data_IF_830263121951
#
_entry.id   IF_830263121951
#
_cell.length_a   1.000
_cell.length_b   1.000
_cell.length_c   1.000
_cell.angle_alpha   90.00
_cell.angle_beta   90.00
_cell.angle_gamma   90.00
#
_symmetry.space_group_name_H-M   'P 1'
#
loop_
_entity.id
_entity.type
_entity.pdbx_description
1 polymer ?
#
# COMPACT_ATOMS: atom_id res chain seq x y z
N UNK A 1 -13.49 13.39 7.31
CA UNK A 1 -12.63 13.90 6.69
C UNK A 1 -10.91 13.11 6.71
N UNK A 2 -10.56 12.80 5.54
CA UNK A 2 -9.43 11.13 5.84
C UNK A 2 -8.04 12.20 5.29
N UNK A 3 -8.21 13.51 4.95
CA UNK A 3 -7.33 14.14 4.62
C UNK A 3 -7.12 14.84 5.51
N UNK A 4 -5.23 15.38 5.75
CA UNK A 4 -4.58 16.33 6.57
C UNK A 4 -4.67 17.89 6.12
N UNK A 5 -4.00 18.77 7.01
CA UNK A 5 -3.69 19.63 6.20
C UNK A 5 -3.07 19.80 4.55
N UNK A 6 -3.49 20.29 3.91
CA UNK A 6 -2.98 20.72 2.59
C UNK A 6 -2.97 19.17 1.83
N UNK A 7 -3.57 18.56 2.33
CA UNK A 7 -3.95 17.00 1.73
C UNK A 7 -3.33 15.82 1.50
N UNK A 8 -2.67 16.47 2.56
CA UNK A 8 -1.55 15.24 3.53
C UNK A 8 -2.06 13.80 4.38
N UNK A 9 -1.53 13.12 3.88
CA UNK A 9 -2.21 11.73 4.98
C UNK A 9 -1.08 11.44 6.02
N UNK A 10 -0.77 11.23 6.67
CA UNK A 10 -0.06 11.08 7.62
C UNK A 10 -0.69 10.06 8.81
N UNK A 11 -2.17 9.66 8.69
CA UNK A 11 -2.35 8.62 9.66
C UNK A 11 -2.11 6.70 8.95
N UNK A 12 -1.14 6.18 9.98
CA UNK A 12 -0.78 4.66 9.09
C UNK A 12 -2.03 3.51 9.18
N UNK A 13 -3.26 4.58 10.17
CA UNK A 13 -4.60 3.54 9.85
C UNK A 13 -5.02 3.82 8.43
N UNK A 14 -4.79 5.22 7.77
CA UNK A 14 -5.07 5.40 6.51
C UNK A 14 -5.00 4.68 5.35
N UNK A 15 -2.96 4.80 5.58
CA UNK A 15 -2.47 4.13 4.60
C UNK A 15 -2.95 2.36 4.75
N UNK A 16 -2.98 1.60 5.92
CA UNK A 16 -3.34 0.02 5.84
C UNK A 16 -4.77 0.22 5.26
N UNK A 17 -5.22 0.91 5.48
CA UNK A 17 -6.92 0.80 5.23
C UNK A 17 -6.88 0.91 3.68
N UNK A 18 -6.09 2.34 3.29
CA UNK A 18 -5.99 2.57 1.55
C UNK A 18 -5.22 1.05 0.87
N UNK A 19 -3.97 0.11 1.41
CA UNK A 19 -3.62 -1.12 1.25
C UNK A 19 -4.42 -2.72 0.62
N UNK A 20 -5.10 -2.32 1.64
CA UNK A 20 -6.01 -3.49 1.84
C UNK A 20 -7.38 -3.28 1.12
N UNK A 21 -7.95 -1.98 1.09
CA UNK A 21 -8.57 -1.59 -0.24
C UNK A 21 -8.26 -2.25 -1.68
N UNK A 22 -6.63 -1.99 -1.77
CA UNK A 22 -6.44 -1.77 -3.26
C UNK A 22 -6.07 -3.10 -3.37
N UNK A 23 -5.46 -4.13 -2.57
CA UNK A 23 -5.80 -6.00 -2.42
C UNK A 23 -6.80 -6.55 -2.62
N UNK A 24 -7.55 -5.66 -1.99
CA UNK A 24 -8.83 -6.52 -2.22
C UNK A 24 -9.68 -6.55 -3.55
N UNK A 25 -9.48 -5.08 -3.69
CA UNK A 25 -9.61 -4.83 -5.06
C UNK A 25 -9.22 -5.59 -6.71
N UNK A 26 -7.64 -5.93 -6.21
CA UNK A 26 -6.98 -6.40 -7.05
C UNK A 26 -7.45 -7.98 -7.44
N UNK A 27 -7.50 -8.63 -6.14
CA UNK A 27 -7.95 -10.18 -6.40
C UNK A 27 -9.50 -10.36 -6.64
N UNK A 28 -10.76 -9.20 -6.13
CA UNK A 28 -11.91 -9.33 -7.10
C UNK A 28 -12.25 -9.15 -8.61
N UNK A 29 -10.84 -8.54 -9.32
CA UNK A 29 -10.65 -8.21 -10.39
C UNK A 29 -9.88 -9.25 -11.20
N UNK A 30 -8.92 -10.29 -10.63
CA UNK A 30 -8.73 -11.34 -10.87
C UNK A 30 -6.76 -10.86 -11.27
N UNK A 31 -6.34 -10.12 -10.05
CA UNK A 31 -4.83 -10.36 -10.08
C UNK A 31 -4.65 -10.96 -8.82
N UNK A 32 -3.79 -11.13 -8.77
CA UNK A 32 -2.38 -11.72 -7.76
C UNK A 32 -1.34 -10.68 -7.12
N UNK A 33 -1.16 -10.87 -5.96
CA UNK A 33 -0.56 -9.44 -5.42
C UNK A 33 0.39 -10.38 -4.96
N UNK A 34 1.70 -10.07 -5.62
CA UNK A 34 3.64 -10.67 -6.15
C UNK A 34 4.06 -9.99 -4.73
N UNK A 35 4.17 -8.84 -4.70
CA UNK A 35 4.74 -7.85 -3.70
C UNK A 35 4.36 -6.48 -3.56
N UNK A 36 4.62 -6.33 -2.34
CA UNK A 36 3.99 -4.83 -1.55
C UNK A 36 5.42 -4.28 -0.71
N UNK A 37 5.18 -2.94 -0.75
CA UNK A 37 6.55 -2.12 -0.82
C UNK A 37 6.19 -0.72 -0.92
N UNK A 38 7.01 -0.06 -0.22
CA UNK A 38 6.48 1.63 -0.38
C UNK A 38 7.67 2.06 -1.18
N UNK A 39 7.27 3.26 -1.93
CA UNK A 39 8.30 3.92 -2.27
C UNK A 39 9.55 4.65 -1.57
N UNK A 40 10.89 4.84 -2.38
CA UNK A 40 11.57 5.01 -1.41
C UNK A 40 11.71 7.08 -1.38
N UNK A 41 10.57 7.37 -2.12
CA UNK A 41 10.34 8.80 -1.75
C UNK A 41 9.20 8.92 -2.39
N UNK A 42 9.03 10.35 -1.29
CA UNK A 42 7.24 10.84 -1.06
C UNK A 42 6.81 11.66 -2.16
N UNK A 43 5.78 11.28 -2.84
CA UNK A 43 4.91 11.94 -3.67
C UNK A 43 4.40 13.33 -3.63
N UNK A 44 3.95 13.91 -4.46
CA UNK A 44 3.35 15.39 -4.37
C UNK A 44 3.92 16.31 -3.16
N UNK A 45 2.89 16.09 -2.29
CA UNK A 45 2.83 17.03 -0.97
C UNK A 45 3.33 16.80 -0.12
N UNK A 46 4.32 15.78 -0.11
CA UNK A 46 4.69 15.04 0.66
C UNK A 46 3.99 13.13 1.33
N UNK A 47 3.68 13.06 0.29
CA UNK A 47 2.58 12.10 0.62
C UNK A 47 3.29 10.97 0.41
N UNK A 48 3.10 9.47 1.29
CA UNK A 48 3.73 8.16 1.22
C UNK A 48 3.26 7.64 0.14
N UNK A 49 4.01 6.97 -0.69
CA UNK A 49 3.49 6.34 -2.01
C UNK A 49 3.32 4.58 -1.82
N UNK A 50 2.53 3.96 -2.26
CA UNK A 50 3.24 2.18 -1.81
C UNK A 50 3.44 1.76 -3.40
N UNK A 51 3.66 0.52 -3.71
CA UNK A 51 4.13 -0.03 -5.18
C UNK A 51 4.29 -1.35 -4.60
N UNK A 52 2.83 -1.94 -5.41
CA UNK A 52 1.98 -3.28 -5.67
C UNK A 52 2.58 -4.04 -6.69
N UNK A 53 3.39 -4.97 -6.35
CA UNK A 53 3.44 -6.22 -7.78
C UNK A 53 2.00 -6.87 -8.38
N UNK A 54 1.39 -6.54 -9.11
CA UNK A 54 0.37 -7.47 -9.77
C UNK A 54 0.46 -8.37 -10.84
N UNK A 55 -0.16 -9.18 -10.64
CA UNK A 55 0.07 -10.50 -11.83
C UNK A 55 -1.52 -10.97 -11.89
N UNK A 56 -1.87 -11.07 -13.15
CA UNK A 56 -2.85 -11.94 -14.16
C UNK A 56 -3.19 -12.58 -13.78
N UNK A 57 -4.32 -13.61 -13.04
CA UNK A 57 -3.78 -14.90 -12.78
C UNK A 57 -5.58 -15.31 -13.14
N UNK A 58 -5.85 -16.65 -12.91
CA UNK A 58 -7.00 -17.15 -13.01
C UNK A 58 -7.65 -17.29 -11.48
N UNK A 59 -7.12 -17.93 -11.03
CA UNK A 59 -7.90 -17.64 -9.43
C UNK A 59 -6.69 -16.43 -8.73
N UNK A 60 -7.15 -16.00 -8.35
CA UNK A 60 -6.02 -14.32 -7.66
C UNK A 60 -5.94 -14.83 -6.55
N UNK A 61 -4.34 -14.24 -5.67
CA UNK A 61 -4.08 -15.22 -4.40
C UNK A 61 -2.93 -13.61 -3.85
N UNK A 62 -2.72 -13.56 -2.92
CA UNK A 62 -1.59 -13.31 -1.92
C UNK A 62 -0.46 -13.92 -1.90
N UNK A 63 -0.04 -13.43 -1.85
CA UNK A 63 1.67 -13.92 -1.34
C UNK A 63 2.07 -13.93 -0.54
N UNK A 64 2.60 -15.07 0.56
CA UNK A 64 2.47 -15.60 1.72
C UNK A 64 3.34 -14.60 2.23
N UNK A 65 4.66 -13.95 1.94
CA UNK A 65 4.93 -13.21 2.39
C UNK A 65 4.80 -11.48 2.80
N UNK A 66 3.63 -11.66 2.14
CA UNK A 66 3.39 -10.01 2.13
C UNK A 66 2.63 -9.85 3.44
N UNK A 67 3.49 -8.53 4.21
CA UNK A 67 2.83 -8.10 5.45
C UNK A 67 2.53 -6.41 5.44
N UNK A 68 1.69 -6.38 5.35
CA UNK A 68 1.40 -4.73 5.61
C UNK A 68 1.56 -4.35 6.53
N UNK A 69 1.41 -4.42 7.86
CA UNK A 69 2.06 -3.84 8.80
C UNK A 69 3.31 -3.93 8.68
N UNK A 70 4.58 -5.25 8.38
CA UNK A 70 5.65 -4.53 8.31
C UNK A 70 6.07 -4.18 7.32
N UNK A 71 5.58 -3.81 6.35
CA UNK A 71 5.67 -2.57 5.44
C UNK A 71 5.51 -1.21 5.75
N UNK A 72 4.44 -0.75 6.68
CA UNK A 72 4.33 0.35 7.09
C UNK A 72 5.44 0.84 8.43
N UNK A 73 5.65 -0.44 9.22
CA UNK A 73 6.83 -0.06 10.30
C UNK A 73 8.04 0.03 9.12
N UNK A 74 8.68 -0.42 8.40
CA UNK A 74 9.98 -0.03 7.40
C UNK A 74 9.55 1.38 7.13
N UNK A 75 8.94 1.70 6.16
CA UNK A 75 7.87 2.78 5.51
C UNK A 75 8.31 3.85 6.38
N UNK A 76 7.97 3.36 7.78
CA UNK A 76 7.99 4.41 8.68
C UNK A 76 9.65 5.22 9.19
N UNK A 77 9.99 3.81 9.19
CA UNK A 77 11.47 4.04 10.02
C UNK A 77 12.57 4.55 8.83
N UNK A 78 11.64 4.88 7.62
CA UNK A 78 13.25 4.92 6.36
C UNK A 78 12.74 6.57 5.60
N UNK A 79 11.56 6.88 6.12
CA UNK A 79 10.69 7.80 5.64
C UNK A 79 10.39 8.77 6.56
N UNK A 80 10.97 8.94 7.56
CA UNK A 80 11.06 10.02 9.11
C UNK A 80 12.14 10.70 8.69
#
# INVERSE_FOLDING_TARGET
NQVGKNGIIKDPKIHKWTIEKVINTALSTGFSVKHLTFSPIKGGAGNVEFLVHLKKEKAATVASHIDIEAVLKTEKETLT
#
